data_IF_657381328740
#
_entry.id   IF_657381328740
#
_cell.length_a   1.000
_cell.length_b   1.000
_cell.length_c   1.000
_cell.angle_alpha   90.00
_cell.angle_beta   90.00
_cell.angle_gamma   90.00
#
_symmetry.space_group_name_H-M   'P 1'
#
loop_
_entity.id
_entity.type
_entity.pdbx_description
1 polymer ?
#
# COMPACT_ATOMS: atom_id res chain seq x y z
N UNK A 1 12.86 17.29 20.35
CA UNK A 1 12.42 17.91 21.73
C UNK A 1 10.49 17.71 21.40
N UNK A 2 9.98 18.06 22.97
CA UNK A 2 9.04 17.72 23.45
C UNK A 2 7.97 19.16 23.33
N UNK A 3 6.88 19.27 22.51
CA UNK A 3 6.05 20.89 22.33
C UNK A 3 6.76 21.41 20.92
N UNK A 4 7.29 20.96 20.22
CA UNK A 4 7.81 22.02 18.98
C UNK A 4 7.24 21.37 17.74
N UNK A 5 6.76 22.13 17.11
CA UNK A 5 6.84 21.86 15.79
C UNK A 5 7.43 21.70 14.83
N UNK A 6 8.11 20.22 14.77
CA UNK A 6 9.34 19.68 13.83
C UNK A 6 8.50 19.33 12.78
N UNK A 7 9.17 19.26 11.37
CA UNK A 7 8.62 18.59 10.50
C UNK A 7 9.15 16.90 10.49
N UNK A 8 8.30 16.11 9.40
CA UNK A 8 8.42 14.83 9.97
C UNK A 8 9.11 14.38 8.74
N UNK A 9 9.65 13.69 9.51
CA UNK A 9 11.17 12.82 8.80
C UNK A 9 10.65 11.87 7.36
N UNK A 10 9.56 11.09 7.46
CA UNK A 10 9.35 10.81 6.35
C UNK A 10 8.40 11.39 4.99
N UNK A 11 8.49 12.79 5.24
CA UNK A 11 7.95 13.72 4.49
C UNK A 11 8.59 13.79 3.21
N UNK A 12 10.61 13.56 3.16
CA UNK A 12 10.77 13.99 2.28
C UNK A 12 10.77 12.72 0.84
N UNK A 13 10.76 11.41 1.94
CA UNK A 13 10.49 10.11 0.69
C UNK A 13 8.98 10.19 -0.18
N UNK A 14 8.12 10.13 1.44
CA UNK A 14 6.49 10.43 0.62
C UNK A 14 6.23 11.52 -0.27
N UNK A 15 6.39 12.41 -0.25
CA UNK A 15 5.86 14.01 -1.11
C UNK A 15 6.98 13.57 -2.54
N UNK A 16 7.97 13.00 -2.95
CA UNK A 16 8.56 12.52 -3.88
C UNK A 16 8.41 11.41 -4.78
N UNK A 17 7.95 10.67 -4.11
CA UNK A 17 7.71 9.56 -4.90
C UNK A 17 8.73 8.52 -4.38
N UNK A 18 10.14 8.73 -3.42
CA UNK A 18 11.00 7.83 -3.36
C UNK A 18 10.35 6.49 -1.98
N UNK A 19 8.84 6.82 -1.51
CA UNK A 19 8.57 5.81 -0.52
C UNK A 19 8.50 4.48 -1.53
N UNK A 20 8.69 3.25 -0.74
CA UNK A 20 8.28 2.13 -1.53
C UNK A 20 7.25 1.27 -0.76
N UNK A 21 5.69 1.08 -1.25
CA UNK A 21 4.71 0.53 -1.02
C UNK A 21 4.68 -1.08 -1.47
N UNK A 22 4.00 -1.53 -0.92
CA UNK A 22 3.99 -3.20 -1.52
C UNK A 22 3.45 -3.21 -2.49
N UNK A 23 3.13 -2.54 -3.35
CA UNK A 23 2.80 -2.86 -5.07
C UNK A 23 3.20 -2.33 -5.71
N UNK A 24 4.63 -1.18 -5.14
CA UNK A 24 5.37 -0.97 -6.04
C UNK A 24 6.75 -1.65 -5.86
N UNK A 25 6.66 -2.94 -5.31
CA UNK A 25 7.39 -3.80 -5.75
C UNK A 25 7.96 -4.72 -6.73
N UNK A 26 8.10 -4.68 -7.60
CA UNK A 26 8.60 -5.96 -8.82
C UNK A 26 9.49 -6.42 -8.87
N UNK A 27 9.12 -8.16 -9.03
CA UNK A 27 10.40 -9.09 -9.19
C UNK A 27 9.57 -9.53 -10.61
N UNK A 28 11.04 -9.89 -11.10
CA UNK A 28 11.30 -11.21 -12.21
C UNK A 28 10.34 -11.88 -11.93
N UNK A 29 9.20 -12.15 -13.25
CA UNK A 29 8.13 -13.27 -13.24
C UNK A 29 6.64 -12.71 -11.95
N UNK A 30 6.85 -11.71 -11.49
CA UNK A 30 5.78 -11.63 -10.64
C UNK A 30 4.18 -12.02 -11.17
N UNK A 31 3.31 -12.41 -10.88
CA UNK A 31 2.38 -13.19 -11.36
C UNK A 31 1.21 -11.87 -10.07
N UNK A 32 -0.03 -11.72 -11.06
CA UNK A 32 -0.96 -11.21 -10.45
C UNK A 32 -2.16 -12.48 -10.29
N UNK A 33 -2.97 -11.95 -9.49
CA UNK A 33 -3.99 -12.93 -9.04
C UNK A 33 -5.40 -12.16 -8.36
N UNK A 34 -5.88 -12.52 -8.65
CA UNK A 34 -7.56 -12.01 -8.47
C UNK A 34 -9.15 -12.62 -7.81
N UNK A 35 -9.73 -12.13 -6.87
CA UNK A 35 -10.47 -13.03 -6.22
C UNK A 35 -11.86 -12.66 -6.74
N UNK A 36 -12.81 -13.39 -7.16
CA UNK A 36 -14.40 -12.93 -7.26
C UNK A 36 -14.90 -13.02 -5.90
N UNK A 37 -15.80 -12.25 -5.55
CA UNK A 37 -16.51 -12.03 -4.29
C UNK A 37 -17.87 -12.11 -4.74
N UNK A 38 -18.01 -12.96 -3.92
CA UNK A 38 -19.98 -13.33 -3.84
C UNK A 38 -20.49 -12.11 -3.50
N UNK A 39 -22.02 -12.21 -4.49
CA UNK A 39 -22.83 -11.05 -4.79
C UNK A 39 -23.83 -11.03 -4.06
N UNK A 40 -23.52 -12.12 -3.08
CA UNK A 40 -24.69 -12.97 -1.78
C UNK A 40 -24.62 -13.43 -0.75
N UNK A 41 -25.42 -12.66 0.40
CA UNK A 41 -24.86 -12.88 1.82
C UNK A 41 -24.94 -14.17 1.77
N UNK A 42 -25.85 -15.19 1.50
CA UNK A 42 -25.97 -16.50 1.81
C UNK A 42 -25.86 -17.32 0.52
N UNK A 43 -24.85 -17.99 0.32
CA UNK A 43 -25.30 -18.93 -1.04
C UNK A 43 -24.52 -20.11 -0.57
N UNK A 44 -24.97 -21.23 -1.62
CA UNK A 44 -23.93 -22.66 -1.82
C UNK A 44 -23.05 -22.51 -2.22
N UNK A 45 -22.39 -21.47 -3.34
CA UNK A 45 -21.15 -20.71 -3.85
C UNK A 45 -21.14 -19.32 -4.02
#
# INVERSE_FOLDING_TARGET
MIGERIKRIEDPTLLRGGAVFVDDIHLSGMLHTAFVRSPHPHALI
#
